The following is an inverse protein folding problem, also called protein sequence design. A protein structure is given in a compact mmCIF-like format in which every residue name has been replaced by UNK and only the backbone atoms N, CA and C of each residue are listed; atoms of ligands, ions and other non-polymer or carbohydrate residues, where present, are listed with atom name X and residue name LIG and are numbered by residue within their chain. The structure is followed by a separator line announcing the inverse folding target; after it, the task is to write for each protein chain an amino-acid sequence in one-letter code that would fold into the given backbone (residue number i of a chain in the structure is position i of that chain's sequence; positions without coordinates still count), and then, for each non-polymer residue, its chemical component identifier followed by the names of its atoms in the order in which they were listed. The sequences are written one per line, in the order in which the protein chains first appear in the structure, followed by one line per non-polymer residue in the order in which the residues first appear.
data_IF_263761211772
#
_entry.id   IF_263761211772
#
_cell.length_a   1.000
_cell.length_b   1.000
_cell.length_c   1.000
_cell.angle_alpha   90.00
_cell.angle_beta   90.00
_cell.angle_gamma   90.00
#
_symmetry.space_group_name_H-M   'P 1'
#
loop_
_entity.id
_entity.type
_entity.pdbx_description
1 polymer ?
#
# COMPACT_ATOMS: atom_id res chain seq x y z
N UNK A 1 -24.64 0.37 -0.49
CA UNK A 1 -23.44 0.35 -1.75
C UNK A 1 -22.32 0.63 -0.56
N UNK A 2 -21.54 -1.27 -0.06
CA UNK A 2 -20.34 -0.91 0.45
C UNK A 2 -19.57 -0.46 -0.72
N UNK A 3 -18.95 0.80 -0.02
CA UNK A 3 -17.68 1.16 -0.78
C UNK A 3 -16.18 0.49 -0.72
N UNK A 4 -15.76 -0.09 -1.83
CA UNK A 4 -14.68 -0.70 -1.82
C UNK A 4 -13.71 0.33 -2.69
N UNK A 5 -12.61 0.90 -1.27
CA UNK A 5 -11.83 1.93 -2.35
C UNK A 5 -10.99 1.25 -2.29
N UNK A 6 -10.43 1.83 -3.56
CA UNK A 6 -9.05 1.31 -4.08
C UNK A 6 -7.69 2.34 -3.97
N UNK A 7 -6.90 1.78 -3.06
CA UNK A 7 -5.80 2.97 -2.69
C UNK A 7 -4.40 2.63 -3.64
N UNK A 8 -4.24 3.86 -4.30
CA UNK A 8 -2.68 4.23 -4.66
C UNK A 8 -1.88 4.02 -3.48
N UNK A 9 -1.01 3.45 -3.16
CA UNK A 9 -0.07 3.26 -2.21
C UNK A 9 1.51 3.53 -3.02
N UNK A 10 2.32 4.71 -2.25
CA UNK A 10 3.89 4.16 -2.74
C UNK A 10 4.43 3.87 -1.63
N UNK A 11 4.95 2.94 -2.29
CA UNK A 11 5.94 1.80 -1.15
C UNK A 11 7.31 2.84 -0.50
N UNK A 12 7.44 3.80 -1.20
CA UNK A 12 9.00 3.88 -0.89
C UNK A 12 10.30 3.65 -1.87
N UNK A 13 11.23 4.08 -1.63
CA UNK A 13 12.36 3.85 -2.14
C UNK A 13 12.55 2.18 -2.01
N UNK A 14 12.00 1.10 -1.21
CA UNK A 14 12.59 -0.40 -0.99
C UNK A 14 12.28 -0.11 0.39
N UNK A 15 13.32 0.67 1.25
CA UNK A 15 13.68 0.70 2.14
C UNK A 15 11.62 0.95 3.21
N UNK A 16 11.35 -0.12 4.05
CA UNK A 16 10.07 -0.19 4.62
C UNK A 16 10.14 1.21 5.61
N UNK A 17 10.63 1.45 6.14
CA UNK A 17 10.69 2.43 7.31
C UNK A 17 10.25 3.66 6.59
N UNK A 18 10.86 3.92 5.28
CA UNK A 18 10.45 5.12 4.64
C UNK A 18 9.06 5.37 3.89
N UNK A 19 8.42 4.45 4.09
CA UNK A 19 6.98 4.61 3.56
C UNK A 19 6.16 5.33 4.67
N UNK A 20 4.94 6.37 4.04
CA UNK A 20 3.97 7.06 4.43
C UNK A 20 3.16 6.31 6.14
N UNK A 21 3.17 6.70 6.91
CA UNK A 21 2.37 6.78 7.82
C UNK A 21 1.25 6.19 7.74
N UNK A 22 0.11 6.78 6.65
CA UNK A 22 -0.88 6.77 5.84
C UNK A 22 -0.81 5.38 5.35
N UNK A 23 0.08 4.91 4.34
CA UNK A 23 0.20 4.14 3.50
C UNK A 23 0.60 2.63 4.38
N UNK A 24 1.47 2.98 5.48
CA UNK A 24 0.86 1.87 6.35
C UNK A 24 -0.22 1.47 7.30
N UNK A 25 -0.97 2.65 7.68
CA UNK A 25 -2.17 2.37 7.77
C UNK A 25 -2.91 1.87 7.22
N UNK A 26 -3.30 2.08 5.60
CA UNK A 26 -3.99 1.50 4.62
C UNK A 26 -3.42 -0.21 4.11
N UNK A 27 -2.17 0.10 4.07
CA UNK A 27 -1.60 -1.67 4.38
C UNK A 27 -2.14 -2.50 5.07
N UNK A 28 -2.36 -2.27 6.70
CA UNK A 28 -3.01 -2.49 7.53
C UNK A 28 -4.41 -3.37 7.72
N UNK A 29 -5.40 -2.03 6.97
CA UNK A 29 -6.68 -2.26 6.38
C UNK A 29 -7.22 -2.96 5.26
N UNK A 30 -5.83 -3.07 4.52
CA UNK A 30 -6.25 -3.79 3.66
C UNK A 30 -6.45 -5.24 3.41
N UNK A 31 -7.95 -5.71 2.96
CA UNK A 31 -8.11 -6.90 2.81
C UNK A 31 -7.64 -7.24 1.52
N UNK A 32 -6.84 -6.72 0.68
CA UNK A 32 -6.19 -7.46 -0.33
C UNK A 32 -5.36 -6.14 -0.81
N UNK A 33 -3.96 -6.49 -1.03
CA UNK A 33 -2.84 -6.27 -1.60
C UNK A 33 -1.94 -6.53 -2.87
N UNK A 34 -2.39 -5.86 -4.03
CA UNK A 34 -1.89 -6.04 -5.52
C UNK A 34 -0.49 -4.88 -5.50
N UNK A 35 0.77 -5.68 -5.55
CA UNK A 35 1.93 -5.32 -5.67
C UNK A 35 2.72 -5.81 -6.88
N UNK A 36 3.74 -5.59 -7.39
CA UNK A 36 4.74 -5.66 -8.54
C UNK A 36 5.45 -6.90 -7.81
N UNK A 37 5.83 -8.00 -8.12
CA UNK A 37 6.96 -8.84 -7.27
C UNK A 37 8.55 -8.23 -7.42
N UNK A 38 8.27 -7.54 -8.71
CA UNK A 38 9.75 -7.03 -8.92
C UNK A 38 9.77 -5.52 -9.80
N UNK A 39 10.40 -4.84 -9.06
CA UNK A 39 10.28 -3.41 -9.95
C UNK A 39 11.98 -2.78 -10.56
N UNK A 40 12.23 -4.33 -11.60
CA UNK A 40 13.52 -3.93 -12.36
C UNK A 40 13.26 -2.34 -13.30
#
# INVERSE_FOLDING_TARGET
MEENPVLFIGAGPGDPELITVKGQKALMEADLVIYAGSLV
#
